data_IF_257500534155
#
_entry.id   IF_257500534155
#
_cell.length_a   1.000
_cell.length_b   1.000
_cell.length_c   1.000
_cell.angle_alpha   90.00
_cell.angle_beta   90.00
_cell.angle_gamma   90.00
#
_symmetry.space_group_name_H-M   'P 1'
#
loop_
_entity.id
_entity.type
_entity.pdbx_description
1 polymer ?
#
# COMPACT_ATOMS: atom_id res chain seq x y z
N UNK A 1 -1.65 15.57 -14.74
CA UNK A 1 -0.72 14.73 -13.30
C UNK A 1 -1.18 13.42 -13.61
N UNK A 2 -2.23 12.71 -13.30
CA UNK A 2 -2.67 11.43 -13.33
C UNK A 2 -2.61 10.49 -14.29
N UNK A 3 -3.40 10.96 -15.23
CA UNK A 3 -2.90 10.20 -16.65
C UNK A 3 -1.71 9.43 -17.35
N UNK A 4 -0.33 10.22 -16.99
CA UNK A 4 0.66 10.37 -16.83
C UNK A 4 1.48 9.10 -16.02
N UNK A 5 0.79 9.20 -14.84
CA UNK A 5 1.20 7.73 -13.70
C UNK A 5 0.56 6.18 -14.13
N UNK A 6 -0.73 6.87 -14.45
CA UNK A 6 -1.54 5.37 -15.40
C UNK A 6 -1.17 4.77 -16.33
N UNK A 7 -0.42 6.24 -17.71
CA UNK A 7 0.47 5.64 -18.55
C UNK A 7 1.74 4.44 -18.50
N UNK A 8 2.14 5.83 -17.06
CA UNK A 8 3.88 4.73 -17.10
C UNK A 8 3.51 3.39 -16.15
N UNK A 9 3.00 3.02 -15.48
CA UNK A 9 2.09 2.15 -14.72
C UNK A 9 1.94 0.92 -15.50
N UNK A 10 1.08 1.06 -17.14
CA UNK A 10 0.57 0.57 -18.17
C UNK A 10 1.45 -0.01 -18.67
N UNK A 11 3.08 1.17 -19.16
CA UNK A 11 4.24 1.09 -19.84
C UNK A 11 5.35 -0.12 -19.04
N UNK A 12 5.38 0.41 -18.04
CA UNK A 12 5.94 -1.08 -17.60
C UNK A 12 5.46 -2.37 -16.57
N UNK A 13 3.66 -2.66 -17.06
CA UNK A 13 3.50 -3.39 -16.79
C UNK A 13 3.17 -3.57 -15.51
N UNK A 14 2.87 -2.69 -14.55
CA UNK A 14 3.29 -2.77 -13.44
C UNK A 14 1.75 -3.47 -13.00
N UNK A 15 1.68 -4.53 -12.13
CA UNK A 15 0.12 -5.17 -11.57
C UNK A 15 0.46 -5.56 -10.67
N UNK A 16 1.37 -5.34 -9.31
CA UNK A 16 0.41 -5.50 -8.43
C UNK A 16 1.29 -4.37 -7.26
N UNK A 17 0.29 -3.50 -6.62
CA UNK A 17 0.43 -2.76 -5.91
C UNK A 17 0.19 -3.11 -4.55
N UNK A 18 1.51 -2.79 -3.16
CA UNK A 18 2.08 -3.00 -2.30
C UNK A 18 1.90 -1.99 -1.43
N UNK A 19 0.88 -1.67 -0.73
CA UNK A 19 0.36 -0.28 0.19
C UNK A 19 0.86 -0.72 1.88
N UNK A 20 1.82 -1.36 2.12
CA UNK A 20 2.10 -0.95 3.88
C UNK A 20 1.54 -0.07 4.39
N UNK A 21 0.93 -0.10 5.85
CA UNK A 21 0.20 0.78 6.60
C UNK A 21 0.73 0.22 8.04
N UNK A 22 1.91 0.49 8.55
CA UNK A 22 2.22 0.76 10.12
C UNK A 22 1.90 1.52 11.04
N UNK A 23 1.23 1.56 12.20
CA UNK A 23 1.50 2.22 13.16
C UNK A 23 2.32 2.23 13.93
N UNK A 24 3.14 3.45 14.04
CA UNK A 24 4.31 3.29 14.92
C UNK A 24 4.47 4.06 16.23
N UNK A 25 5.13 3.73 16.88
CA UNK A 25 5.07 3.78 18.42
C UNK A 25 5.03 5.32 18.49
N UNK A 26 4.39 5.70 19.60
CA UNK A 26 4.05 7.03 19.33
C UNK A 26 2.76 8.14 18.31
N UNK A 27 2.88 7.41 17.43
CA UNK A 27 1.43 7.92 16.46
C UNK A 27 0.26 7.44 16.46
N UNK A 28 -0.12 6.61 17.56
CA UNK A 28 -1.29 6.30 17.83
C UNK A 28 -2.88 7.30 17.87
N UNK A 29 -1.83 8.51 18.24
CA UNK A 29 -2.81 9.68 18.48
C UNK A 29 -2.99 10.87 17.56
N UNK A 30 -2.20 10.40 15.60
CA UNK A 30 -1.94 10.85 15.03
C UNK A 30 -3.21 10.64 14.49
N UNK A 31 -4.33 9.92 14.58
CA UNK A 31 -5.25 9.32 13.80
C UNK A 31 -6.34 9.35 14.95
N UNK A 32 -7.76 10.01 13.80
CA UNK A 32 -9.22 10.20 15.00
C UNK A 32 -9.62 8.34 15.62
N UNK A 33 -9.02 7.54 15.08
CA UNK A 33 -9.26 6.16 16.31
C UNK A 33 -8.93 6.08 17.83
N UNK A 34 -9.47 5.27 18.25
CA UNK A 34 -8.85 5.60 19.82
C UNK A 34 -7.48 4.62 19.16
N UNK A 35 -6.45 5.16 20.55
CA UNK A 35 -4.98 4.32 20.58
C UNK A 35 -5.34 3.12 20.50
N UNK A 36 -5.98 2.34 21.13
CA UNK A 36 -5.92 0.63 21.80
C UNK A 36 -7.07 0.14 20.94
N UNK A 37 -7.42 0.79 19.53
CA UNK A 37 -7.63 0.24 18.29
C UNK A 37 -6.15 0.09 17.14
N UNK A 38 -6.13 1.01 17.01
CA UNK A 38 -5.09 1.05 16.65
C UNK A 38 -3.72 0.76 16.65
N UNK A 39 -2.73 0.61 17.86
CA UNK A 39 -1.77 0.15 18.16
C UNK A 39 -0.99 -0.97 18.17
N UNK A 40 -0.21 -1.58 17.81
CA UNK A 40 0.42 -2.43 16.65
C UNK A 40 -0.27 -2.47 15.22
N UNK A 41 -0.96 -2.26 14.49
CA UNK A 41 -1.07 -2.57 13.11
C UNK A 41 -0.37 -2.34 12.21
N UNK A 42 -0.09 -3.24 11.73
CA UNK A 42 1.12 -3.63 10.55
C UNK A 42 0.35 -4.83 9.68
N UNK A 43 0.30 -3.82 8.40
CA UNK A 43 -0.57 -4.88 7.42
C UNK A 43 0.08 -4.21 6.03
N UNK A 44 -0.33 -4.91 4.79
CA UNK A 44 -0.31 -4.61 3.41
C UNK A 44 -1.05 -4.77 2.98
N UNK A 45 -2.06 -3.96 2.09
CA UNK A 45 -2.50 -4.13 1.15
C UNK A 45 -2.03 -4.51 -0.26
N UNK A 46 -2.68 -5.38 -0.81
CA UNK A 46 -1.59 -5.74 -2.33
C UNK A 46 -3.20 -5.68 -3.24
N UNK A 47 -2.87 -4.35 -3.89
CA UNK A 47 -4.06 -4.21 -4.69
C UNK A 47 -3.26 -4.56 -6.45
N UNK A 48 -4.56 -5.23 -7.24
CA UNK A 48 -4.24 -5.39 -8.71
C UNK A 48 -4.49 -3.52 -9.25
N UNK A 49 -3.32 -3.65 -10.14
CA UNK A 49 -2.72 -2.13 -10.78
C UNK A 49 -3.14 -2.00 -12.03
N UNK A 50 -3.33 -3.19 -13.23
CA UNK A 50 -3.26 -2.72 -14.13
C UNK A 50 -4.57 -3.33 -15.32
N UNK A 51 -6.04 -3.78 -14.37
CA UNK A 51 -6.93 -4.11 -14.97
C UNK A 51 -7.84 -3.78 -14.26
N UNK A 52 -9.61 -4.54 -14.26
CA UNK A 52 -10.33 -4.50 -13.43
C UNK A 52 -11.40 -3.19 -14.05
N UNK A 53 -12.13 -2.35 -13.51
CA UNK A 53 -13.49 -1.26 -13.61
C UNK A 53 -12.68 0.28 -14.42
N UNK A 54 -11.17 0.40 -14.01
CA UNK A 54 -10.23 1.62 -14.40
C UNK A 54 -9.55 1.44 -16.10
N UNK A 55 -9.76 0.10 -16.47
CA UNK A 55 -9.30 -0.07 -17.67
C UNK A 55 -10.28 -0.99 -19.02
N UNK A 56 -11.13 -1.76 -18.11
CA UNK A 56 -12.07 -2.18 -18.87
C UNK A 56 -12.80 -1.12 -20.08
N UNK A 57 -13.53 -1.87 -21.20
CA UNK A 57 -14.21 -1.62 -22.11
C UNK A 57 -15.23 -2.41 -22.64
N UNK A 58 -16.34 -2.14 -22.88
CA UNK A 58 -16.46 -0.79 -23.49
C UNK A 58 -16.46 0.11 -21.67
N UNK A 59 -16.36 1.81 -22.41
CA UNK A 59 -16.49 2.49 -21.24
C UNK A 59 -16.79 3.99 -21.66
N UNK A 60 -17.24 5.01 -21.06
CA UNK A 60 -17.86 6.35 -21.54
C UNK A 60 -19.21 6.80 -21.42
N UNK A 61 -19.51 7.81 -21.52
CA UNK A 61 -20.81 8.64 -21.46
C UNK A 61 -21.46 9.16 -23.26
N UNK A 62 -22.65 8.78 -23.66
CA UNK A 62 -23.02 8.66 -24.77
C UNK A 62 -24.41 9.78 -24.48
N UNK A 63 -24.52 10.49 -25.67
CA UNK A 63 -26.35 11.22 -25.51
C UNK A 63 -26.92 10.30 -26.52
N UNK A 64 -28.11 9.85 -25.74
CA UNK A 64 -29.16 8.76 -27.19
C UNK A 64 -30.38 9.71 -26.87
N UNK A 65 -31.49 9.28 -27.76
CA UNK A 65 -32.92 9.91 -27.76
C UNK A 65 -33.19 9.64 -26.77
N UNK A 66 -33.10 8.78 -25.62
CA UNK A 66 -33.78 8.31 -24.03
C UNK A 66 -33.05 9.58 -23.14
N UNK A 67 -31.78 10.60 -23.58
CA UNK A 67 -31.05 11.09 -22.82
C UNK A 67 -29.69 10.79 -22.47
N UNK A 68 -28.47 11.27 -21.50
CA UNK A 68 -27.35 10.43 -21.17
C UNK A 68 -27.39 9.24 -20.41
N UNK A 69 -26.64 8.43 -20.70
CA UNK A 69 -25.95 7.38 -19.90
C UNK A 69 -24.02 7.10 -20.36
N UNK A 70 -24.11 6.31 -19.52
CA UNK A 70 -22.51 6.22 -19.24
C UNK A 70 -22.27 5.02 -19.02
N UNK A 71 -21.11 3.92 -19.26
CA UNK A 71 -20.74 2.63 -19.52
C UNK A 71 -19.57 2.63 -18.97
N UNK A 72 -19.20 1.73 -17.54
CA UNK A 72 -18.30 1.44 -17.40
C UNK A 72 -17.92 -0.31 -17.06
N UNK A 73 -16.88 -1.14 -17.47
CA UNK A 73 -16.79 -2.47 -17.55
C UNK A 73 -15.86 -2.76 -16.50
N UNK A 74 -16.60 -3.92 -15.63
CA UNK A 74 -15.55 -4.44 -14.93
C UNK A 74 -15.32 -5.81 -14.86
N UNK A 75 -13.83 -6.38 -15.30
CA UNK A 75 -13.29 -7.16 -16.54
C UNK A 75 -12.02 -7.45 -15.92
N UNK A 76 -11.70 -8.73 -15.31
CA UNK A 76 -10.62 -9.76 -15.26
C UNK A 76 -11.07 -11.05 -16.05
N UNK A 77 -9.22 -10.92 -16.91
CA UNK A 77 -9.24 -13.10 -16.69
C UNK A 77 -8.51 -13.64 -15.25
N UNK A 78 -8.53 -15.13 -15.66
CA UNK A 78 -8.09 -15.42 -14.61
C UNK A 78 -6.76 -15.26 -14.09
N UNK A 79 -5.59 -15.06 -15.38
CA UNK A 79 -4.35 -14.79 -15.02
C UNK A 79 -4.01 -13.63 -14.43
N UNK A 80 -4.97 -12.59 -14.38
CA UNK A 80 -4.78 -11.28 -13.90
C UNK A 80 -4.62 -11.53 -12.50
N UNK A 81 -5.82 -12.42 -12.29
CA UNK A 81 -5.83 -12.46 -10.61
C UNK A 81 -5.06 -13.48 -9.98
N UNK A 82 -4.66 -14.40 -10.83
CA UNK A 82 -3.53 -15.69 -10.49
C UNK A 82 -2.24 -14.97 -9.75
N UNK A 83 -1.76 -14.12 -10.74
CA UNK A 83 -0.49 -13.53 -10.61
C UNK A 83 -0.28 -12.54 -9.39
N UNK A 84 -1.63 -11.60 -9.16
CA UNK A 84 -1.70 -10.73 -8.16
C UNK A 84 -1.75 -11.82 -6.79
N UNK A 85 -2.58 -12.64 -6.88
CA UNK A 85 -2.51 -13.73 -5.93
C UNK A 85 -1.32 -14.24 -4.91
N UNK A 86 -0.93 -14.88 -6.27
CA UNK A 86 0.46 -15.01 -5.93
C UNK A 86 1.58 -14.64 -5.38
N UNK A 87 1.42 -13.06 -6.09
CA UNK A 87 2.29 -12.01 -4.94
C UNK A 87 2.12 -11.72 -4.17
N UNK A 88 0.81 -11.44 -3.47
CA UNK A 88 0.47 -11.62 -2.24
C UNK A 88 0.34 -12.89 -1.01
N UNK A 89 0.52 -14.40 -1.62
CA UNK A 89 0.98 -15.44 -0.75
C UNK A 89 2.42 -15.16 -0.42
N UNK A 90 2.88 -15.09 -1.77
CA UNK A 90 4.36 -15.23 -1.33
C UNK A 90 5.12 -14.10 -0.49
N UNK A 91 4.19 -13.10 -0.40
CA UNK A 91 4.03 -12.00 0.74
C UNK A 91 3.82 -12.50 2.30
N UNK A 92 2.61 -13.13 1.72
CA UNK A 92 2.35 -13.25 3.53
C UNK A 92 2.93 -14.88 4.20
N UNK A 93 3.13 -15.30 3.38
CA UNK A 93 4.48 -16.31 4.20
C UNK A 93 6.08 -15.85 4.16
N UNK A 94 6.50 -14.75 3.86
CA UNK A 94 7.50 -13.89 4.47
C UNK A 94 6.79 -12.73 5.70
N UNK A 95 5.62 -12.64 6.15
CA UNK A 95 5.07 -11.97 7.07
C UNK A 95 4.76 -13.22 7.88
N UNK A 96 3.62 -12.74 8.77
CA UNK A 96 2.55 -13.08 9.56
C UNK A 96 1.85 -14.85 9.15
N UNK A 97 2.04 -15.29 7.85
CA UNK A 97 1.79 -15.76 6.97
C UNK A 97 0.02 -15.77 6.87
N UNK A 98 -0.62 -14.81 7.08
CA UNK A 98 -1.85 -14.50 6.81
C UNK A 98 -2.44 -13.96 5.56
N UNK A 99 -3.16 -14.42 5.08
CA UNK A 99 -3.69 -13.81 4.02
C UNK A 99 -5.33 -13.34 3.73
N UNK A 100 -6.04 -12.39 3.40
CA UNK A 100 -7.24 -12.33 3.45
C UNK A 100 -7.27 -11.68 1.99
N UNK A 101 -7.97 -12.32 1.12
CA UNK A 101 -8.77 -12.00 0.02
C UNK A 101 -9.92 -11.21 -0.16
N UNK A 102 -9.98 -10.19 -0.59
CA UNK A 102 -11.13 -9.20 -0.50
C UNK A 102 -12.11 -9.22 -1.92
N UNK A 103 -13.58 -9.25 -1.77
CA UNK A 103 -14.07 -9.29 -3.11
C UNK A 103 -15.51 -8.67 -2.67
N UNK A 104 -16.45 -9.24 -3.93
CA UNK A 104 -17.64 -9.11 -3.01
C UNK A 104 -18.40 -9.99 -4.45
N UNK A 105 -18.00 -11.36 -4.50
CA UNK A 105 -18.82 -12.34 -4.38
C UNK A 105 -20.41 -12.68 -4.43
N UNK A 106 -20.79 -12.26 -3.75
CA UNK A 106 -22.56 -12.24 -3.24
C UNK A 106 -22.80 -11.95 -4.63
N UNK A 107 -22.36 -10.62 -5.67
CA UNK A 107 -22.95 -9.89 -6.12
C UNK A 107 -22.32 -9.84 -7.89
N UNK A 108 -21.03 -10.14 -7.48
CA UNK A 108 -20.26 -9.41 -8.91
C UNK A 108 -19.69 -10.80 -9.36
N UNK A 109 -20.05 -10.43 -10.94
CA UNK A 109 -19.32 -12.36 -11.46
C UNK A 109 -17.90 -12.14 -11.42
N UNK A 110 -17.15 -10.93 -11.70
CA UNK A 110 -15.81 -10.67 -11.80
C UNK A 110 -15.53 -11.30 -10.15
N UNK A 111 -16.08 -10.94 -8.73
CA UNK A 111 -15.52 -11.58 -7.82
C UNK A 111 -15.77 -12.63 -7.35
N UNK A 112 -16.80 -13.76 -8.14
CA UNK A 112 -16.96 -15.25 -8.17
C UNK A 112 -15.64 -15.71 -8.41
N UNK A 113 -15.39 -15.56 -9.91
CA UNK A 113 -14.29 -15.59 -10.62
C UNK A 113 -12.78 -15.30 -9.85
N UNK A 114 -12.76 -14.29 -9.17
CA UNK A 114 -11.43 -13.98 -8.13
C UNK A 114 -11.42 -14.82 -7.13
N UNK A 115 -12.95 -15.16 -6.61
CA UNK A 115 -12.66 -15.82 -5.13
C UNK A 115 -12.43 -17.45 -5.67
N UNK A 116 -12.78 -18.21 -6.62
CA UNK A 116 -12.80 -19.24 -7.50
C UNK A 116 -11.11 -19.50 -7.61
N UNK A 117 -10.57 -18.77 -8.20
CA UNK A 117 -9.06 -18.44 -8.54
C UNK A 117 -8.07 -18.86 -7.14
N UNK A 118 -8.83 -17.88 -5.91
CA UNK A 118 -8.11 -17.62 -4.93
C UNK A 118 -8.27 -18.76 -4.01
N UNK A 119 -9.43 -19.54 -4.21
CA UNK A 119 -9.06 -20.73 -3.21
C UNK A 119 -8.21 -22.01 -4.52
N UNK A 120 -7.84 -22.08 -5.75
CA UNK A 120 -7.16 -22.39 -6.51
C UNK A 120 -5.73 -22.10 -6.09
N UNK A 121 -5.05 -21.11 -6.02
CA UNK A 121 -3.97 -20.65 -5.75
C UNK A 121 -3.71 -20.98 -3.93
N UNK A 122 -4.16 -20.58 -3.19
CA UNK A 122 -4.54 -20.96 -1.95
C UNK A 122 -3.84 -22.70 -1.42
N UNK A 123 -4.48 -23.25 -2.33
CA UNK A 123 -3.88 -25.34 -2.37
C UNK A 123 -2.51 -25.19 -2.87
N UNK A 124 -1.56 -24.28 -3.38
CA UNK A 124 -0.03 -24.43 -3.48
C UNK A 124 0.83 -23.55 -2.50
N UNK A 125 -0.24 -23.03 -1.09
CA UNK A 125 0.18 -22.67 0.19
C UNK A 125 -0.40 -22.60 1.49
N UNK A 126 -0.11 -24.18 1.44
CA UNK A 126 -0.78 -24.42 2.89
C UNK A 126 -0.19 -24.15 4.01
N UNK A 127 1.11 -23.68 4.11
CA UNK A 127 1.42 -22.84 5.42
C UNK A 127 0.99 -21.01 5.36
N UNK A 128 -0.06 -20.61 4.97
CA UNK A 128 -0.29 -19.59 5.21
C UNK A 128 -1.84 -19.39 5.50
N UNK A 129 -2.11 -19.13 6.26
CA UNK A 129 -4.06 -18.90 6.69
C UNK A 129 -4.84 -18.36 5.88
N UNK A 130 -5.73 -18.37 5.27
CA UNK A 130 -6.34 -18.08 4.28
C UNK A 130 -7.99 -18.11 4.43
N UNK A 131 -8.49 -16.46 4.75
CA UNK A 131 -9.69 -16.09 4.92
C UNK A 131 -10.21 -15.33 3.45
N UNK A 132 -11.47 -15.38 3.04
CA UNK A 132 -12.45 -14.80 1.91
C UNK A 132 -13.10 -13.60 2.83
N UNK A 133 -12.83 -12.47 2.59
CA UNK A 133 -13.81 -11.16 3.17
C UNK A 133 -14.59 -10.33 2.00
N UNK A 134 -15.81 -10.28 2.64
CA UNK A 134 -16.63 -9.44 1.36
C UNK A 134 -16.16 -7.25 1.84
N UNK A 135 -15.72 -6.70 0.91
CA UNK A 135 -15.44 -5.32 0.66
C UNK A 135 -15.72 -4.50 1.85
N UNK A 136 -17.28 -4.55 2.01
CA UNK A 136 -17.88 -3.81 3.02
C UNK A 136 -17.73 -4.07 4.52
N UNK A 137 -17.71 -5.26 4.71
CA UNK A 137 -17.10 -5.89 5.47
C UNK A 137 -15.61 -5.73 6.08
N UNK A 138 -15.00 -5.98 5.04
CA UNK A 138 -13.62 -5.60 5.01
C UNK A 138 -13.57 -3.81 5.59
N UNK A 139 -14.15 -3.36 5.27
CA UNK A 139 -13.94 -1.83 5.64
C UNK A 139 -14.74 -1.15 6.88
N UNK A 140 -15.41 -2.26 7.21
CA UNK A 140 -15.84 -2.06 8.78
C UNK A 140 -14.84 -2.69 9.54
N UNK A 141 -14.24 -3.72 9.46
CA UNK A 141 -12.84 -4.28 10.03
C UNK A 141 -11.60 -3.81 9.95
N UNK A 142 -11.19 -2.81 8.79
CA UNK A 142 -10.47 -2.09 9.20
C UNK A 142 -10.62 -0.55 9.99
N UNK A 143 -11.34 -0.53 10.50
CA UNK A 143 -11.41 0.42 11.74
C UNK A 143 -12.11 -0.18 12.71
N UNK A 144 -12.63 -1.34 13.24
CA UNK A 144 -13.03 -1.97 14.03
C UNK A 144 -11.76 -2.83 14.85
N UNK A 145 -10.75 -3.67 13.57
CA UNK A 145 -10.08 -4.39 14.04
C UNK A 145 -8.74 -4.74 13.21
N UNK A 146 -7.78 -3.59 13.06
CA UNK A 146 -7.19 -3.41 11.80
C UNK A 146 -5.55 -4.30 12.28
N UNK A 147 -5.35 -4.53 13.40
CA UNK A 147 -4.63 -5.43 13.69
C UNK A 147 -4.31 -6.67 13.69
N UNK A 148 -5.75 -7.51 13.07
CA UNK A 148 -6.32 -8.41 12.89
C UNK A 148 -5.87 -9.40 11.00
N UNK A 149 -5.09 -8.27 10.11
CA UNK A 149 -4.88 -8.10 9.05
C UNK A 149 -3.28 -8.31 9.23
N UNK A 150 -3.37 -8.89 8.15
CA UNK A 150 -1.83 -9.30 7.72
C UNK A 150 -1.64 -8.76 6.39
N UNK A 151 -1.83 -9.54 5.15
CA UNK A 151 -1.75 -9.25 4.00
C UNK A 151 -3.54 -9.46 3.94
N UNK A 152 -3.24 -7.88 2.82
CA UNK A 152 -4.78 -8.01 2.46
C UNK A 152 -4.81 -8.24 0.57
N UNK A 153 -5.66 -8.76 -0.24
CA UNK A 153 -5.50 -8.79 -1.26
C UNK A 153 -6.82 -8.67 -2.48
N UNK A 154 -6.74 -8.03 -3.32
CA UNK A 154 -8.25 -7.40 -3.91
C UNK A 154 -7.82 -6.58 -5.26
N UNK A 155 -9.09 -6.62 -6.11
CA UNK A 155 -9.35 -5.79 -7.57
C UNK A 155 -8.76 -4.51 -7.21
N UNK A 156 -8.60 -3.74 -8.09
CA UNK A 156 -8.26 -2.22 -8.71
C UNK A 156 -8.48 -1.27 -7.98
N UNK A 157 -10.40 -1.51 -7.96
CA UNK A 157 -11.12 -0.22 -6.94
C UNK A 157 -11.27 -0.62 -5.61
N UNK A 158 -11.49 -1.78 -5.16
CA UNK A 158 -11.59 -1.99 -3.80
C UNK A 158 -10.50 -1.89 -3.58
N UNK A 159 -9.16 -2.37 -3.74
CA UNK A 159 -7.75 -1.94 -3.24
C UNK A 159 -7.53 -0.35 -3.58
N UNK A 160 -8.04 0.37 -4.05
CA UNK A 160 -7.91 1.99 -4.06
C UNK A 160 -8.33 2.30 -3.03
N UNK A 161 -9.75 2.03 -2.64
CA UNK A 161 -10.38 2.53 -1.78
C UNK A 161 -10.14 2.17 -0.13
N UNK A 162 -9.81 0.79 0.15
CA UNK A 162 -9.37 0.15 1.13
C UNK A 162 -7.85 1.08 1.70
N UNK A 163 -7.33 1.41 0.39
CA UNK A 163 -5.52 1.02 1.15
C UNK A 163 -5.67 2.66 1.49
N UNK A 164 -6.74 3.98 1.10
CA UNK A 164 -7.02 5.18 1.45
C UNK A 164 -7.30 4.70 2.55
N UNK A 165 -8.34 4.08 3.29
CA UNK A 165 -8.68 3.96 4.23
C UNK A 165 -8.11 3.61 5.26
N UNK A 166 -6.87 2.16 4.76
CA UNK A 166 -6.13 2.07 6.16
C UNK A 166 -4.92 3.22 6.32
N UNK A 167 -5.13 4.24 5.45
CA UNK A 167 -3.76 5.42 5.30
C UNK A 167 -4.37 6.08 7.07
N UNK A 168 -5.54 6.74 7.07
CA UNK A 168 -6.47 6.82 8.13
C UNK A 168 -5.59 6.35 9.31
N UNK A 169 -5.46 5.33 9.39
CA UNK A 169 -5.18 4.13 10.59
C UNK A 169 -3.78 4.35 11.22
N UNK A 170 -2.81 5.15 10.00
CA UNK A 170 -1.67 5.38 9.85
C UNK A 170 -1.36 6.81 10.71
N UNK A 171 -2.17 7.56 10.56
CA UNK A 171 -2.79 8.74 11.43
C UNK A 171 -2.12 10.20 10.14
N UNK A 172 -1.40 9.86 9.16
CA UNK A 172 -0.80 10.41 8.02
C UNK A 172 -0.09 10.05 6.97
N UNK A 173 -0.86 10.05 5.31
CA UNK A 173 -0.50 9.68 3.99
C UNK A 173 0.78 9.99 4.09
N UNK A 174 1.63 10.76 4.76
CA UNK A 174 2.57 11.46 4.74
C UNK A 174 3.55 10.04 5.39
N UNK A 175 3.08 9.47 5.62
CA UNK A 175 3.97 8.20 6.33
C UNK A 175 4.05 6.75 5.51
N UNK A 176 2.99 6.83 4.56
CA UNK A 176 2.83 5.47 3.59
C UNK A 176 3.41 5.87 2.40
N UNK A 177 4.74 4.57 2.37
CA UNK A 177 5.35 4.16 0.91
C UNK A 177 4.53 3.30 0.37
N UNK A 178 4.88 3.11 -1.23
CA UNK A 178 3.92 2.46 -1.80
C UNK A 178 5.02 1.29 -3.20
N UNK A 179 4.89 0.30 -3.81
CA UNK A 179 5.45 0.26 -4.48
C UNK A 179 4.46 -0.78 -5.48
N UNK A 180 5.02 -0.33 -6.98
CA UNK A 180 4.26 -1.36 -8.14
C UNK A 180 5.22 -1.72 -8.68
N UNK A 181 4.90 -3.43 -8.50
CA UNK A 181 5.73 -4.20 -9.21
C UNK A 181 5.12 -4.72 -10.61
N UNK A 182 6.45 -5.23 -11.47
CA UNK A 182 5.97 -5.69 -12.66
C UNK A 182 6.08 -7.58 -13.00
N UNK A 183 5.35 -7.85 -13.93
CA UNK A 183 5.50 -8.83 -14.36
C UNK A 183 6.42 -9.96 -14.18
N UNK A 184 7.49 -9.10 -15.20
CA UNK A 184 9.20 -10.23 -15.32
C UNK A 184 10.07 -9.98 -14.04
N UNK A 185 10.73 -11.30 -14.04
CA UNK A 185 11.74 -10.80 -12.83
C UNK A 185 12.63 -11.10 -13.65
N UNK A 186 13.80 -10.50 -13.30
CA UNK A 186 15.35 -10.87 -13.66
C UNK A 186 15.89 -11.67 -13.09
N UNK A 187 17.39 -12.00 -13.56
CA UNK A 187 17.96 -13.23 -13.21
C UNK A 187 18.43 -13.81 -12.02
N UNK A 188 18.51 -12.71 -11.25
CA UNK A 188 18.53 -12.72 -9.23
C UNK A 188 17.25 -13.04 -9.32
N UNK A 189 16.15 -13.23 -9.70
CA UNK A 189 14.12 -13.32 -9.30
C UNK A 189 13.66 -12.04 -8.65
N UNK A 190 14.17 -10.68 -8.67
CA UNK A 190 14.26 -9.75 -8.11
C UNK A 190 13.41 -9.42 -9.61
N UNK A 191 11.89 -7.84 -9.26
CA UNK A 191 11.28 -7.50 -9.93
C UNK A 191 11.81 -5.65 -10.05
N UNK A 192 11.91 -5.31 -11.22
CA UNK A 192 11.74 -3.84 -11.39
C UNK A 192 10.57 -3.66 -10.75
N UNK A 193 10.60 -2.08 -10.06
CA UNK A 193 9.11 -1.39 -9.68
C UNK A 193 9.20 0.06 -9.91
N UNK A 194 8.30 0.29 -9.29
CA UNK A 194 8.09 1.91 -8.98
C UNK A 194 7.61 1.64 -7.57
N UNK A 195 8.00 3.38 -7.28
CA UNK A 195 8.63 3.00 -5.79
C UNK A 195 7.85 4.58 -5.95
N UNK A 196 7.13 4.85 -4.83
CA UNK A 196 6.32 6.62 -4.39
C UNK A 196 5.77 6.54 -3.57
N UNK A 197 5.59 7.11 -2.48
CA UNK A 197 4.72 7.45 -1.54
C UNK A 197 3.32 7.81 -2.08
N UNK A 198 2.14 7.25 -0.97
CA UNK A 198 0.84 7.51 -1.38
C UNK A 198 0.57 8.81 -1.20
N UNK A 199 1.00 9.99 -0.54
CA UNK A 199 0.39 11.13 -0.59
C UNK A 199 0.82 11.85 -1.79
N UNK A 200 -0.04 12.91 -2.17
CA UNK A 200 -0.18 13.55 -3.38
C UNK A 200 0.64 14.69 -3.56
N UNK A 201 1.07 15.26 -4.52
CA UNK A 201 1.64 16.12 -4.57
C UNK A 201 1.79 17.74 -3.66
N UNK A 202 0.60 18.13 -2.71
CA UNK A 202 0.36 18.44 -1.73
C UNK A 202 0.51 20.10 -2.40
N UNK A 203 0.17 20.83 -3.37
CA UNK A 203 -0.04 22.12 -3.87
C UNK A 203 0.50 23.41 -2.90
N UNK A 204 -0.62 23.23 -2.06
CA UNK A 204 -0.26 24.21 -0.84
C UNK A 204 0.45 24.14 0.09
N UNK A 205 1.15 23.69 0.27
CA UNK A 205 2.45 23.40 1.18
C UNK A 205 4.01 23.51 0.37
N UNK A 206 4.08 23.57 -1.16
CA UNK A 206 5.18 23.46 -2.00
C UNK A 206 6.42 24.28 -1.90
N UNK A 207 7.53 24.30 -1.28
CA UNK A 207 8.55 25.17 -1.58
C UNK A 207 8.28 26.06 0.27
N UNK A 208 7.50 25.60 0.88
CA UNK A 208 6.64 25.91 2.84
C UNK A 208 8.31 24.95 3.71
N UNK A 209 8.67 23.85 3.05
CA UNK A 209 9.44 22.98 3.39
C UNK A 209 8.98 21.88 5.02
N UNK A 210 7.55 22.13 4.51
CA UNK A 210 6.86 21.64 5.55
C UNK A 210 5.97 19.76 5.60
N UNK A 211 6.52 19.66 3.99
CA UNK A 211 5.92 18.39 3.60
C UNK A 211 6.81 17.10 4.46
N UNK A 212 6.47 16.22 5.21
CA UNK A 212 6.86 14.87 5.39
C UNK A 212 7.59 13.71 4.14
N UNK A 213 8.57 14.10 4.67
CA UNK A 213 9.78 13.08 3.57
C UNK A 213 9.43 11.25 4.24
N UNK A 214 8.92 11.16 4.86
CA UNK A 214 8.99 9.67 5.37
C UNK A 214 8.23 8.76 4.89
N UNK A 215 7.30 8.95 4.10
CA UNK A 215 6.80 8.11 2.96
C UNK A 215 7.48 7.64 1.87
N UNK A 216 8.22 9.18 1.49
CA UNK A 216 9.65 8.53 0.03
C UNK A 216 10.54 7.63 0.26
N UNK A 217 10.54 8.28 1.83
CA UNK A 217 11.90 7.41 2.54
C UNK A 217 12.21 6.02 2.68
N UNK A 218 10.71 5.66 3.14
CA UNK A 218 10.16 4.52 3.23
C UNK A 218 10.06 3.63 1.99
N UNK A 219 9.60 4.05 1.52
CA UNK A 219 9.54 4.41 -0.22
C UNK A 219 11.21 3.49 -0.78
N UNK A 220 11.87 4.40 -0.44
CA UNK A 220 13.09 3.65 -0.87
C UNK A 220 13.93 2.70 -0.51
N UNK A 221 13.24 2.15 1.35
CA UNK A 221 13.20 0.75 1.60
C UNK A 221 12.76 -0.15 1.49
N UNK A 222 11.66 -0.17 0.74
CA UNK A 222 10.60 -0.59 -0.20
C UNK A 222 11.69 -0.91 -1.47
N UNK A 223 11.85 0.22 -2.10
CA UNK A 223 12.97 -0.22 -3.27
C UNK A 223 14.11 -1.24 -3.26
N UNK A 224 14.94 -0.68 -2.10
CA UNK A 224 16.08 -1.97 -1.67
C UNK A 224 15.78 -2.91 -1.33
N UNK A 225 15.21 -3.65 -0.58
CA UNK A 225 14.28 -4.71 -0.14
C UNK A 225 14.02 -5.65 -1.43
N UNK A 226 12.89 -4.57 -2.67
CA UNK A 226 12.07 -5.28 -3.70
C UNK A 226 12.99 -5.41 -4.91
N UNK A 227 13.85 -4.57 -5.38
CA UNK A 227 14.20 -4.51 -6.54
C UNK A 227 15.72 -4.88 -6.29
N UNK A 228 16.57 -5.05 -5.35
CA UNK A 228 17.86 -5.11 -5.08
C UNK A 228 18.33 -6.01 -4.39
N UNK A 229 17.07 -6.16 -3.25
CA UNK A 229 17.47 -7.79 -2.41
C UNK A 229 18.54 -7.01 -1.16
N UNK A 230 18.27 -5.71 -0.88
CA UNK A 230 19.00 -5.08 -0.01
C UNK A 230 18.27 -5.13 1.50
N UNK A 231 18.28 -6.25 2.24
CA UNK A 231 17.25 -6.44 2.74
C UNK A 231 17.51 -5.49 4.51
N UNK A 232 19.39 -5.64 4.81
CA UNK A 232 19.96 -5.51 5.45
C UNK A 232 19.51 -3.37 5.95
N UNK A 233 19.79 -3.37 4.98
CA UNK A 233 20.56 -1.29 3.83
C UNK A 233 18.52 -1.17 4.17
N UNK A 234 17.50 -2.01 3.64
CA UNK A 234 16.38 -1.62 4.03
C UNK A 234 15.92 -1.34 5.28
N UNK A 235 16.04 -2.71 6.27
CA UNK A 235 16.29 -2.53 7.66
C UNK A 235 16.63 -1.16 8.58
N UNK A 236 17.69 -1.46 7.97
CA UNK A 236 18.34 0.07 8.65
C UNK A 236 17.82 1.73 8.09
N UNK A 237 16.95 1.86 6.63
CA UNK A 237 16.13 2.68 6.76
C UNK A 237 15.37 2.80 7.70
N UNK A 238 14.17 1.54 7.68
CA UNK A 238 13.18 1.38 8.51
C UNK A 238 13.35 2.25 10.26
N UNK A 239 14.70 1.30 10.37
CA UNK A 239 14.77 1.35 11.68
C UNK A 239 15.72 3.43 12.00
N UNK A 240 15.59 3.72 11.34
CA UNK A 240 16.00 5.31 11.04
C UNK A 240 15.26 6.22 11.68
N UNK A 241 13.86 5.60 10.86
CA UNK A 241 12.47 5.87 10.82
C UNK A 241 12.03 6.18 12.00
N UNK A 242 11.55 4.76 12.46
CA UNK A 242 11.15 4.78 13.89
C UNK A 242 12.52 4.77 14.77
N UNK A 243 13.01 5.27 14.88
CA UNK A 243 14.36 5.72 15.81
C UNK A 243 14.10 7.21 15.69
N UNK A 244 14.25 8.00 14.94
CA UNK A 244 14.10 9.61 14.56
C UNK A 244 12.06 10.04 15.33
N UNK A 245 11.08 8.96 15.08
CA UNK A 245 10.12 9.20 15.28
C UNK A 245 9.78 8.72 16.99
N UNK A 246 10.56 8.11 17.22
CA UNK A 246 11.01 7.67 18.65
C UNK A 246 11.14 8.97 19.37
N UNK A 247 12.39 9.54 19.30
CA UNK A 247 12.90 10.94 20.04
C UNK A 247 12.03 12.24 19.45
N UNK A 248 10.67 11.76 18.98
CA UNK A 248 9.63 12.68 19.28
C UNK A 248 9.57 13.96 17.79
N UNK A 249 10.38 13.91 16.97
CA UNK A 249 10.54 14.62 15.63
C UNK A 249 9.02 13.94 15.16
N UNK A 250 8.63 15.44 14.23
CA UNK A 250 7.18 14.95 13.61
C UNK A 250 7.71 16.52 12.56
N UNK A 251 7.23 16.19 11.09
CA UNK A 251 6.29 16.98 10.35
C UNK A 251 5.14 17.87 11.15
N UNK A 252 4.37 19.02 10.87
CA UNK A 252 3.36 19.29 10.82
C UNK A 252 2.32 18.43 11.00
N UNK A 253 2.29 17.50 9.80
CA UNK A 253 0.74 16.40 9.46
C UNK A 253 0.83 15.34 10.70
N UNK A 254 1.72 15.25 11.20
CA UNK A 254 2.02 14.43 12.22
C UNK A 254 2.17 14.73 13.94
N UNK A 255 1.66 15.88 13.93
CA UNK A 255 2.31 16.79 15.09
C UNK A 255 1.37 16.56 16.13
N UNK A 256 1.83 16.08 17.40
CA UNK A 256 1.15 15.91 18.72
C UNK A 256 1.10 16.47 20.10
N UNK A 257 0.87 16.57 20.75
CA UNK A 257 1.06 17.68 22.09
C UNK A 257 2.56 16.55 22.82
N UNK A 258 3.74 17.77 23.14
CA UNK A 258 4.87 16.99 23.33
C UNK A 258 6.17 16.90 22.48
N UNK A 259 5.46 16.58 21.17
CA UNK A 259 6.50 16.26 20.18
C UNK A 259 7.11 17.72 19.74
N UNK A 260 8.21 17.45 19.10
CA UNK A 260 9.12 18.56 18.19
C UNK A 260 8.68 18.61 17.01
N UNK A 261 8.01 19.66 16.64
CA UNK A 261 7.64 19.75 15.43
C UNK A 261 9.49 20.26 14.45
N UNK A 262 9.87 19.66 13.51
CA UNK A 262 10.58 20.20 12.34
C UNK A 262 10.27 20.19 10.77
N UNK A 263 10.87 21.19 9.85
CA UNK A 263 10.84 21.18 8.84
C UNK A 263 11.22 19.02 7.99
N UNK A 264 10.94 19.61 6.80
CA UNK A 264 11.01 18.42 5.78
C UNK A 264 12.60 18.25 5.58
N UNK A 265 13.55 19.11 5.44
CA UNK A 265 15.03 19.26 5.65
C UNK A 265 15.10 18.28 6.60
N UNK A 266 14.95 19.12 7.56
CA UNK A 266 16.02 19.10 9.21
C UNK A 266 14.92 16.93 9.34
N UNK A 267 13.77 16.53 8.98
CA UNK A 267 13.36 15.63 9.26
C UNK A 267 14.38 14.42 8.50
N UNK A 268 14.55 14.93 7.24
CA UNK A 268 15.51 14.10 6.11
C UNK A 268 17.13 13.81 7.06
N UNK A 269 17.87 15.06 7.09
CA UNK A 269 18.68 14.71 7.85
C UNK A 269 19.17 14.30 9.02
N UNK A 270 18.24 14.08 9.78
CA UNK A 270 18.09 13.24 11.19
C UNK A 270 17.79 11.66 10.66
N UNK A 271 16.86 11.38 9.70
CA UNK A 271 17.10 10.07 9.42
C UNK A 271 18.41 9.76 9.02
N UNK A 272 19.01 10.35 7.90
CA UNK A 272 20.10 10.32 7.20
C UNK A 272 21.63 9.77 8.47
N UNK A 273 21.28 10.84 9.45
CA UNK A 273 22.09 10.67 10.50
C UNK A 273 21.95 9.32 10.85
N UNK A 274 20.56 9.16 11.25
CA UNK A 274 20.27 7.90 12.18
C UNK A 274 21.06 6.48 11.81
N UNK A 275 20.58 5.97 10.12
CA UNK A 275 21.39 5.28 9.16
C UNK A 275 22.82 5.54 9.09
N UNK A 276 23.05 6.19 9.36
CA UNK A 276 24.90 6.26 9.59
C UNK A 276 25.53 5.73 10.52
N UNK A 277 24.81 6.07 11.65
CA UNK A 277 25.11 5.86 13.17
C UNK A 277 24.87 4.55 13.16
N UNK A 278 23.81 4.30 12.76
CA UNK A 278 23.27 2.11 12.67
C UNK A 278 24.22 1.50 12.14
N UNK A 279 25.03 2.18 10.70
CA UNK A 279 25.77 1.45 10.10
C UNK A 279 27.42 1.26 10.73
N UNK A 280 27.64 2.24 11.49
CA UNK A 280 29.10 2.36 12.26
C UNK A 280 30.27 2.49 11.38
N UNK A 281 29.30 3.48 10.32
CA UNK A 281 30.14 4.58 9.20
C UNK A 281 30.70 5.50 9.86
N UNK A 282 31.53 5.91 9.26
CA UNK A 282 32.34 7.40 10.57
C UNK A 282 31.67 8.62 9.49
#
# INVERSE_FOLDING_TARGET
PEQGLLDLRQALHLFANLRPVRVYPGLEHATPLRPEVVAGTDLVIVRELSGGLYYGKPQGMRQTAQGREAVDTLFYREQEVQRLLRVAFDLARGRRKKLTSVDKANVLASSRLWREVAHEVARDYPDVAYEDLYVDACAMHLVRRPTSFDVLATENMFGDILSDEAAVLAGSLGMLPSASLGAERRANGLRPGLYEPVHGSAPDIAGKGIANPLGTILSVALMLRLSFGLEAEARAVEGAVEAVLAQGFRTPDVMSPGMRQVGTRELGERVAEAVCAASGAP
#
